data_IF_253146195255
#
_entry.id   IF_253146195255
#
_cell.length_a   1.000
_cell.length_b   1.000
_cell.length_c   1.000
_cell.angle_alpha   90.00
_cell.angle_beta   90.00
_cell.angle_gamma   90.00
#
_symmetry.space_group_name_H-M   'P 1'
#
loop_
_entity.id
_entity.type
_entity.pdbx_description
1 polymer ?
#
# COMPACT_ATOMS: atom_id res chain seq x y z
N UNK A 1 -22.51 22.24 41.06
CA UNK A 1 -21.60 21.09 40.37
C UNK A 1 -22.31 20.79 39.33
N UNK A 2 -21.01 20.65 38.20
CA UNK A 2 -21.71 19.93 36.88
C UNK A 2 -21.91 18.64 37.21
N UNK A 3 -22.85 18.12 36.50
CA UNK A 3 -23.02 16.60 36.53
C UNK A 3 -21.93 16.11 35.16
N UNK A 4 -21.84 14.68 35.23
CA UNK A 4 -21.25 13.76 34.40
C UNK A 4 -21.84 13.48 33.05
N UNK A 5 -23.24 14.15 33.03
CA UNK A 5 -23.83 13.65 31.81
C UNK A 5 -23.86 14.97 31.00
N UNK A 6 -24.07 16.21 31.39
CA UNK A 6 -23.95 17.40 30.97
C UNK A 6 -22.62 17.69 30.63
N UNK A 7 -21.02 17.02 30.95
CA UNK A 7 -19.83 17.04 30.59
C UNK A 7 -19.62 16.59 29.12
N UNK A 8 -20.33 15.09 29.15
CA UNK A 8 -20.25 14.23 28.22
C UNK A 8 -21.39 14.56 27.05
N UNK A 9 -22.51 15.33 27.13
CA UNK A 9 -23.37 16.19 26.18
C UNK A 9 -22.66 17.21 25.38
N UNK A 10 -21.82 17.80 25.96
CA UNK A 10 -21.13 18.97 25.64
C UNK A 10 -19.88 18.58 24.56
N UNK A 11 -19.41 17.46 24.99
CA UNK A 11 -18.46 17.09 24.48
C UNK A 11 -18.47 16.00 23.18
N UNK A 12 -19.57 15.59 23.07
CA UNK A 12 -19.96 14.60 22.19
C UNK A 12 -20.06 15.69 20.68
N UNK A 13 -19.19 14.57 19.43
CA UNK A 13 -19.90 14.88 18.19
C UNK A 13 -21.44 15.02 17.73
N UNK A 14 -21.86 15.91 16.76
CA UNK A 14 -23.15 15.49 16.30
C UNK A 14 -23.03 14.93 14.53
N UNK A 15 -23.94 13.90 14.04
CA UNK A 15 -23.56 13.58 13.17
C UNK A 15 -22.74 12.39 13.01
N UNK A 16 -23.27 11.73 11.63
CA UNK A 16 -21.98 10.72 11.15
C UNK A 16 -20.57 11.10 10.86
N UNK A 17 -19.52 10.15 11.53
CA UNK A 17 -18.49 10.21 10.50
C UNK A 17 -18.85 10.05 8.96
N UNK A 18 -17.41 11.32 8.80
CA UNK A 18 -17.27 11.35 7.33
C UNK A 18 -15.24 11.88 6.87
N UNK A 19 -15.40 10.94 5.82
CA UNK A 19 -14.19 11.24 5.68
C UNK A 19 -14.06 12.34 4.82
N UNK A 20 -13.13 13.53 5.43
CA UNK A 20 -12.82 14.47 5.29
C UNK A 20 -11.19 15.06 3.96
N UNK A 21 -10.77 13.92 4.29
CA UNK A 21 -9.57 14.54 3.10
C UNK A 21 -8.60 12.78 3.16
N UNK A 22 -8.14 12.42 1.69
CA UNK A 22 -7.27 11.39 1.24
C UNK A 22 -6.18 11.66 0.87
N UNK A 23 -5.04 11.25 1.11
CA UNK A 23 -3.72 11.85 0.29
C UNK A 23 -2.76 10.53 0.47
N UNK A 24 -2.20 10.15 -0.27
CA UNK A 24 -1.35 8.63 -1.49
C UNK A 24 0.20 9.75 -0.99
N UNK A 25 0.89 9.10 -1.09
CA UNK A 25 2.30 9.18 -2.07
C UNK A 25 2.69 7.81 -2.30
N UNK A 26 3.75 7.49 -2.88
CA UNK A 26 4.74 7.04 -4.16
C UNK A 26 6.47 7.32 -4.23
N UNK A 27 6.91 6.40 -3.28
CA UNK A 27 8.54 6.60 -4.10
C UNK A 27 8.35 7.20 -5.64
N UNK A 28 9.69 7.59 -6.15
CA UNK A 28 9.57 8.06 -7.54
C UNK A 28 9.99 6.88 -8.41
N UNK A 29 10.57 6.07 -8.12
CA UNK A 29 11.28 4.81 -8.35
C UNK A 29 10.19 3.82 -9.07
N UNK A 30 9.41 3.44 -10.46
CA UNK A 30 8.59 2.58 -10.82
C UNK A 30 9.35 1.35 -11.63
N UNK A 31 8.80 0.33 -11.33
CA UNK A 31 9.58 -0.82 -12.23
C UNK A 31 8.58 -1.43 -12.90
N UNK A 32 8.22 -1.66 -14.20
CA UNK A 32 6.94 -1.75 -14.57
C UNK A 32 6.74 -3.64 -14.65
N UNK A 33 5.98 -4.08 -14.26
CA UNK A 33 5.72 -5.81 -14.03
C UNK A 33 6.32 -6.32 -15.44
N UNK A 34 6.03 -5.68 -16.20
CA UNK A 34 6.42 -6.43 -17.77
C UNK A 34 7.92 -7.26 -17.87
N UNK A 35 8.56 -6.11 -17.32
CA UNK A 35 10.12 -5.74 -16.99
C UNK A 35 10.91 -6.42 -15.78
N UNK A 36 9.78 -6.91 -14.98
CA UNK A 36 10.35 -7.27 -13.27
C UNK A 36 11.29 -8.30 -13.38
N UNK A 37 10.98 -9.38 -13.81
CA UNK A 37 11.91 -10.54 -14.21
C UNK A 37 13.01 -10.53 -14.51
N UNK A 38 13.21 -9.64 -15.63
CA UNK A 38 15.01 -9.49 -16.24
C UNK A 38 15.01 -8.59 -15.02
N UNK A 39 14.50 -7.44 -14.21
CA UNK A 39 15.33 -6.51 -13.27
C UNK A 39 16.09 -7.66 -12.00
N UNK A 40 14.91 -8.07 -11.40
CA UNK A 40 15.18 -8.90 -10.35
C UNK A 40 15.94 -10.40 -10.56
N UNK A 41 15.79 -10.56 -11.73
CA UNK A 41 17.00 -11.40 -11.89
C UNK A 41 18.34 -10.92 -11.92
N UNK A 42 18.67 -10.41 -12.92
CA UNK A 42 19.78 -9.17 -12.84
C UNK A 42 20.75 -9.09 -12.18
N UNK A 43 19.45 -8.09 -11.05
CA UNK A 43 19.96 -7.37 -9.74
C UNK A 43 20.40 -8.28 -8.66
N UNK A 44 19.85 -9.93 -8.73
CA UNK A 44 20.01 -10.99 -7.76
C UNK A 44 21.01 -11.58 -8.45
N UNK A 45 21.33 -11.70 -8.90
CA UNK A 45 22.75 -12.62 -9.96
C UNK A 45 22.33 -14.09 -9.87
N UNK A 46 20.75 -14.32 -10.10
CA UNK A 46 20.01 -14.91 -10.04
C UNK A 46 19.81 -15.76 -11.83
N UNK A 47 20.53 -14.99 -12.87
CA UNK A 47 20.10 -14.94 -14.67
C UNK A 47 20.24 -16.84 -14.68
N UNK A 48 21.15 -17.52 -14.26
CA UNK A 48 21.52 -19.34 -14.41
C UNK A 48 20.10 -20.20 -13.91
N UNK A 49 19.23 -19.39 -13.31
CA UNK A 49 18.05 -20.06 -12.79
C UNK A 49 17.00 -20.11 -14.00
N UNK A 50 17.17 -20.28 -15.28
CA UNK A 50 16.25 -20.26 -16.19
C UNK A 50 14.82 -20.75 -16.15
N UNK A 51 14.38 -21.67 -15.44
CA UNK A 51 13.23 -22.66 -15.45
C UNK A 51 12.83 -21.53 -14.15
N UNK A 52 13.21 -21.05 -13.37
CA UNK A 52 12.36 -20.03 -12.61
C UNK A 52 11.94 -19.01 -13.11
N UNK A 53 13.24 -18.27 -13.67
CA UNK A 53 13.01 -17.05 -14.38
C UNK A 53 11.52 -17.51 -15.41
N UNK A 54 11.24 -18.18 -16.03
CA UNK A 54 9.80 -18.56 -16.92
C UNK A 54 8.57 -19.05 -16.21
N UNK A 55 8.55 -19.36 -15.21
CA UNK A 55 8.10 -19.42 -14.00
C UNK A 55 7.41 -17.98 -13.42
N UNK A 56 7.88 -17.20 -12.72
CA UNK A 56 8.04 -15.91 -12.68
C UNK A 56 7.78 -14.90 -13.54
N UNK A 57 8.04 -15.21 -14.67
CA UNK A 57 7.16 -14.08 -15.78
C UNK A 57 5.97 -14.59 -15.90
N UNK A 58 5.45 -15.78 -16.31
CA UNK A 58 3.99 -16.15 -15.82
C UNK A 58 3.55 -15.98 -14.74
N UNK A 59 3.83 -15.43 -13.58
CA UNK A 59 3.18 -14.86 -12.69
C UNK A 59 3.38 -13.15 -12.43
N UNK A 60 4.31 -12.88 -13.09
CA UNK A 60 4.11 -11.32 -13.66
C UNK A 60 3.11 -10.50 -14.80
N UNK A 61 3.19 -11.50 -15.72
CA UNK A 61 1.99 -11.27 -16.79
C UNK A 61 0.55 -12.46 -16.86
#
# INVERSE_FOLDING_TARGET
>A
MVTVEEVRKAQRAEGPATVLAIGTATPPNCVDQATYPDYYFRITNSEHKAELKKKFQRMCT
#
